data_IF_870850099287
#
_entry.id   IF_870850099287
#
_cell.length_a   1.000
_cell.length_b   1.000
_cell.length_c   1.000
_cell.angle_alpha   90.00
_cell.angle_beta   90.00
_cell.angle_gamma   90.00
#
_symmetry.space_group_name_H-M   'P 1'
#
loop_
_entity.id
_entity.type
_entity.pdbx_description
1 polymer ?
#
# COMPACT_ATOMS: atom_id res chain seq x y z
N UNK A 1 25.67 26.61 9.30
CA UNK A 1 25.28 25.60 9.59
C UNK A 1 24.21 25.08 10.29
N UNK A 2 22.81 24.85 9.56
CA UNK A 2 21.71 25.36 9.94
C UNK A 2 21.73 23.31 10.70
N UNK A 3 21.36 22.85 12.19
CA UNK A 3 21.18 21.67 12.24
C UNK A 3 19.86 21.33 11.69
N UNK A 4 20.27 20.60 10.95
CA UNK A 4 18.97 19.69 10.18
C UNK A 4 18.01 18.58 11.34
N UNK A 5 17.69 18.95 11.99
CA UNK A 5 16.96 17.94 13.43
C UNK A 5 16.64 16.88 12.09
N UNK A 6 17.37 15.48 12.48
CA UNK A 6 16.80 14.71 11.98
C UNK A 6 15.31 14.18 12.33
N UNK A 7 14.31 13.65 11.65
CA UNK A 7 12.91 13.30 11.97
C UNK A 7 12.98 12.06 12.19
N UNK A 8 13.13 11.49 13.66
CA UNK A 8 12.68 10.05 13.23
C UNK A 8 11.19 9.74 12.68
N UNK A 9 11.62 9.36 11.34
CA UNK A 9 9.97 8.72 11.28
C UNK A 9 9.71 7.37 12.18
N UNK A 10 8.01 7.54 12.59
CA UNK A 10 7.41 6.48 13.05
C UNK A 10 6.01 5.66 12.45
N UNK A 11 6.91 4.90 11.63
CA UNK A 11 5.84 3.92 10.51
C UNK A 11 5.49 3.06 11.70
N UNK A 12 4.78 2.64 12.76
CA UNK A 12 4.39 1.69 13.27
C UNK A 12 3.56 2.19 14.65
N UNK A 13 2.67 2.47 15.17
CA UNK A 13 1.38 2.43 15.91
C UNK A 13 2.42 2.13 17.16
N UNK A 14 2.36 2.83 18.61
CA UNK A 14 2.58 1.87 19.96
C UNK A 14 1.68 1.36 20.33
N UNK A 15 2.07 0.20 20.55
CA UNK A 15 1.24 -1.21 20.80
C UNK A 15 1.10 -1.40 22.74
N UNK A 16 -0.19 -1.41 23.09
CA UNK A 16 -0.01 -2.57 24.33
C UNK A 16 -0.60 -3.28 24.52
N UNK A 17 -0.23 -4.48 25.05
CA UNK A 17 -0.85 -5.45 25.82
C UNK A 17 -1.58 -5.49 26.69
N UNK A 18 -2.45 -5.73 27.04
CA UNK A 18 -4.16 -5.79 27.74
C UNK A 18 -4.25 -6.83 28.15
N UNK A 19 -4.14 -7.40 29.31
CA UNK A 19 -4.71 -8.65 29.68
C UNK A 19 -6.04 -8.72 29.02
N UNK A 20 -6.63 -10.23 28.72
CA UNK A 20 -7.98 -10.61 28.35
C UNK A 20 -8.80 -10.32 29.57
N UNK A 21 -8.53 -10.69 30.79
CA UNK A 21 -9.64 -10.60 32.16
C UNK A 21 -9.69 -8.91 32.20
N UNK A 22 -9.36 -7.96 31.58
CA UNK A 22 -9.49 -6.28 31.82
C UNK A 22 -9.88 -5.98 30.91
N UNK A 23 -10.27 -6.26 29.98
CA UNK A 23 -11.20 -5.86 28.72
C UNK A 23 -12.56 -5.99 28.88
N UNK A 24 -13.53 -4.51 29.34
CA UNK A 24 -14.37 -4.88 29.62
C UNK A 24 -15.16 -4.76 28.11
N UNK A 25 -16.18 -5.86 27.99
CA UNK A 25 -17.16 -5.47 27.28
C UNK A 25 -18.39 -4.66 27.37
N UNK A 26 -19.25 -4.28 26.41
CA UNK A 26 -20.27 -3.40 26.61
C UNK A 26 -21.40 -4.57 26.49
N UNK A 27 -22.40 -4.75 27.86
CA UNK A 27 -23.66 -5.72 27.65
C UNK A 27 -24.98 -5.57 26.82
N UNK A 28 -24.25 -4.25 26.20
CA UNK A 28 -25.64 -3.80 25.07
C UNK A 28 -25.62 -3.76 23.89
N UNK A 29 -24.71 -4.41 23.19
CA UNK A 29 -24.47 -4.29 22.07
C UNK A 29 -24.88 -6.28 21.91
N UNK A 30 -24.91 -6.60 20.18
CA UNK A 30 -25.56 -7.68 19.96
C UNK A 30 -24.36 -8.60 19.50
N UNK A 31 -24.08 -9.65 19.87
CA UNK A 31 -22.70 -10.33 19.43
C UNK A 31 -22.72 -10.96 17.94
N UNK A 32 -22.39 -10.50 17.17
CA UNK A 32 -21.73 -11.44 16.15
C UNK A 32 -21.28 -12.74 15.66
N UNK A 33 -21.95 -13.69 16.16
CA UNK A 33 -20.95 -15.15 16.22
C UNK A 33 -20.94 -15.82 15.09
N UNK A 34 -20.64 -15.45 13.80
CA UNK A 34 -20.06 -15.56 12.83
C UNK A 34 -18.60 -14.61 12.71
N UNK A 35 -19.33 -13.56 13.08
CA UNK A 35 -17.68 -12.69 13.24
C UNK A 35 -16.66 -13.44 14.46
N UNK A 36 -17.70 -13.81 15.59
CA UNK A 36 -16.51 -14.43 17.02
C UNK A 36 -15.92 -15.75 16.75
N UNK A 37 -16.65 -16.18 16.07
CA UNK A 37 -16.02 -17.78 15.41
C UNK A 37 -14.68 -17.65 14.45
N UNK A 38 -14.85 -16.59 13.35
CA UNK A 38 -14.18 -16.62 12.35
C UNK A 38 -12.63 -15.59 12.56
N UNK A 39 -12.72 -14.86 13.88
CA UNK A 39 -12.03 -13.71 14.56
C UNK A 39 -11.08 -14.80 15.43
N UNK A 40 -11.96 -15.23 16.04
CA UNK A 40 -11.10 -16.19 17.06
C UNK A 40 -10.63 -17.75 16.76
N UNK A 41 -10.87 -17.91 15.57
CA UNK A 41 -10.10 -19.09 14.27
C UNK A 41 -8.73 -18.42 13.66
N UNK A 42 -8.83 -17.14 13.51
CA UNK A 42 -7.94 -16.32 13.26
C UNK A 42 -6.58 -16.41 14.18
N UNK A 43 -7.37 -15.89 15.27
CA UNK A 43 -6.49 -15.52 16.73
C UNK A 43 -5.68 -16.38 17.49
N UNK A 44 -6.52 -17.90 16.88
CA UNK A 44 -5.87 -19.09 17.47
C UNK A 44 -4.94 -19.87 16.52
N UNK A 45 -4.58 -19.17 15.65
CA UNK A 45 -3.83 -20.12 14.31
C UNK A 45 -4.13 -20.40 13.56
N UNK A 46 -5.80 -21.22 14.15
CA UNK A 46 -6.65 -22.19 13.41
C UNK A 46 -6.26 -21.80 12.00
N UNK A 47 -7.03 -20.37 11.36
CA UNK A 47 -6.96 -19.91 9.72
C UNK A 47 -6.53 -18.84 9.80
N UNK A 48 -5.68 -18.70 8.23
CA UNK A 48 -5.12 -17.39 7.81
C UNK A 48 -6.28 -16.11 7.47
N UNK A 49 -5.67 -14.87 7.47
CA UNK A 49 -6.79 -13.65 7.33
C UNK A 49 -5.72 -12.82 6.29
N UNK A 50 -6.43 -12.35 5.73
CA UNK A 50 -6.05 -11.36 4.80
C UNK A 50 -5.52 -10.09 4.69
N UNK A 51 -4.38 -8.93 4.72
CA UNK A 51 -4.54 -7.80 4.50
C UNK A 51 -4.69 -7.41 3.66
N UNK A 52 -5.51 -6.14 3.21
CA UNK A 52 -5.31 -5.63 1.92
C UNK A 52 -6.78 -4.32 2.02
N UNK A 53 -7.20 -4.24 0.88
CA UNK A 53 -7.62 -3.21 0.50
C UNK A 53 -9.17 -3.08 -0.21
N UNK A 54 -10.30 -2.80 -0.39
CA UNK A 54 -11.41 -2.74 -0.13
C UNK A 54 -12.26 -1.27 -0.68
N UNK A 55 -13.21 -1.43 -1.62
CA UNK A 55 -13.98 -0.15 -1.58
C UNK A 55 -14.65 0.25 -0.14
N UNK A 56 -15.03 0.86 0.12
CA UNK A 56 -16.22 1.05 1.23
C UNK A 56 -17.22 0.81 1.25
N UNK A 57 -17.65 0.97 0.25
CA UNK A 57 -18.86 0.22 -0.47
C UNK A 57 -19.01 -0.59 -0.82
N UNK A 58 -18.18 -1.78 -0.73
CA UNK A 58 -18.33 -3.01 -0.92
C UNK A 58 -18.88 -3.63 0.63
N UNK A 59 -18.20 -2.86 1.80
CA UNK A 59 -18.75 -3.00 3.23
C UNK A 59 -19.66 -2.31 3.89
N UNK A 60 -20.88 -3.46 3.94
CA UNK A 60 -21.76 -3.07 5.18
C UNK A 60 -21.26 -2.98 6.42
N UNK A 61 -21.73 -1.93 7.34
CA UNK A 61 -21.44 -1.82 8.56
C UNK A 61 -22.38 -2.49 9.57
N UNK A 62 -22.24 -3.04 10.54
CA UNK A 62 -23.29 -4.19 10.81
C UNK A 62 -23.22 -5.78 10.63
N UNK A 63 -23.91 -6.30 10.77
CA UNK A 63 -24.16 -7.48 10.43
C UNK A 63 -25.64 -8.41 10.26
N UNK A 64 -25.96 -9.66 9.56
CA UNK A 64 -27.27 -10.30 9.36
C UNK A 64 -27.40 -11.43 10.50
N UNK A 65 -28.34 -11.39 11.76
CA UNK A 65 -28.63 -12.55 12.61
C UNK A 65 -29.81 -13.52 11.49
N UNK A 66 -29.47 -14.69 11.32
CA UNK A 66 -30.56 -15.10 10.77
C UNK A 66 -32.11 -15.39 12.13
N UNK A 67 -32.89 -15.14 11.96
CA UNK A 67 -34.18 -15.31 12.78
C UNK A 67 -35.35 -15.96 12.28
N UNK A 68 -36.07 -17.39 12.44
CA UNK A 68 -37.47 -17.88 12.16
C UNK A 68 -36.57 -18.28 10.28
N UNK A 69 -35.83 -18.38 9.50
CA UNK A 69 -36.01 -18.31 7.95
C UNK A 69 -35.57 -17.27 7.35
N UNK A 70 -35.51 -15.79 8.28
CA UNK A 70 -35.25 -14.14 7.63
C UNK A 70 -33.73 -14.01 7.83
N UNK A 71 -33.42 -12.79 7.67
CA UNK A 71 -32.48 -12.06 7.93
C UNK A 71 -32.54 -10.46 8.55
N UNK A 72 -32.11 -10.81 9.80
CA UNK A 72 -32.35 -9.23 10.48
C UNK A 72 -31.17 -8.74 10.69
N UNK A 73 -30.94 -7.79 10.01
CA UNK A 73 -29.68 -6.52 10.40
C UNK A 73 -30.13 -5.91 11.36
N UNK A 74 -28.56 -5.60 12.47
CA UNK A 74 -28.58 -5.20 13.23
C UNK A 74 -27.03 -4.61 13.28
N UNK A 75 -27.09 -3.27 13.20
CA UNK A 75 -25.64 -2.64 13.48
C UNK A 75 -25.75 -1.73 14.74
N UNK A 76 -24.45 -1.75 15.51
CA UNK A 76 -24.30 -1.11 17.01
C UNK A 76 -24.36 0.58 16.86
N UNK A 77 -24.53 1.03 17.67
CA UNK A 77 -25.17 2.78 17.92
C UNK A 77 -23.52 3.31 17.80
N UNK A 78 -23.59 4.27 16.79
CA UNK A 78 -22.75 5.19 16.62
C UNK A 78 -22.62 6.27 17.65
N UNK A 79 -21.09 6.29 17.91
CA UNK A 79 -20.50 7.08 19.37
C UNK A 79 -20.12 8.67 18.14
N UNK A 80 -20.71 9.93 18.36
CA UNK A 80 -20.28 10.37 17.62
C UNK A 80 -18.53 11.04 18.50
N UNK A 81 -18.60 11.01 19.52
CA UNK A 81 -17.04 11.52 20.02
C UNK A 81 -15.77 10.23 19.38
N UNK A 82 -16.23 9.11 19.39
CA UNK A 82 -15.44 8.03 18.82
C UNK A 82 -15.42 8.38 16.75
N UNK A 83 -16.36 8.65 16.62
CA UNK A 83 -16.32 8.86 15.24
C UNK A 83 -15.32 10.16 14.85
N UNK A 84 -15.10 11.25 15.64
CA UNK A 84 -14.47 12.20 15.77
C UNK A 84 -13.06 12.38 15.81
N UNK A 85 -12.80 11.15 17.27
CA UNK A 85 -11.31 10.82 17.11
C UNK A 85 -11.16 10.00 16.57
N UNK A 86 -11.76 8.68 15.61
CA UNK A 86 -11.15 8.09 14.36
C UNK A 86 -11.24 9.41 13.09
N UNK A 87 -11.74 10.24 13.08
CA UNK A 87 -11.30 11.14 12.07
C UNK A 87 -9.77 11.69 12.28
N UNK A 88 -9.91 12.04 13.53
CA UNK A 88 -8.68 12.78 13.69
C UNK A 88 -7.27 12.00 13.41
N UNK A 89 -7.22 10.70 13.95
CA UNK A 89 -6.38 9.68 13.82
C UNK A 89 -5.86 9.55 12.98
N UNK A 90 -7.07 9.23 11.54
CA UNK A 90 -7.06 8.81 10.22
C UNK A 90 -6.76 10.10 9.16
N UNK A 91 -6.81 11.34 9.81
CA UNK A 91 -6.13 12.62 8.98
C UNK A 91 -4.73 12.89 9.96
N UNK A 92 -4.25 12.35 10.88
CA UNK A 92 -2.77 11.89 11.50
C UNK A 92 -1.84 10.80 10.82
N UNK A 93 -2.63 10.21 9.69
CA UNK A 93 -1.44 9.67 9.26
C UNK A 93 -1.90 7.80 9.50
N UNK A 94 -2.70 7.67 10.74
CA UNK A 94 -3.28 6.25 10.81
C UNK A 94 -4.27 5.80 9.93
N UNK A 95 -4.08 4.19 9.41
CA UNK A 95 -4.92 3.51 8.68
C UNK A 95 -5.60 2.27 9.89
N UNK A 96 -6.71 2.37 10.42
CA UNK A 96 -7.26 1.57 11.39
C UNK A 96 -7.67 0.59 10.47
N UNK A 97 -7.63 -0.80 9.76
CA UNK A 97 -8.17 -1.72 9.08
C UNK A 97 -9.36 -2.23 10.05
N UNK A 98 -10.58 -2.61 8.91
CA UNK A 98 -11.90 -2.74 9.16
C UNK A 98 -11.91 -4.37 9.21
N UNK A 99 -12.39 -5.21 10.43
CA UNK A 99 -12.18 -6.55 10.37
C UNK A 99 -13.80 -7.10 9.61
N UNK A 100 -13.71 -7.60 8.24
CA UNK A 100 -14.25 -7.84 7.22
C UNK A 100 -14.07 -9.69 7.57
N UNK A 101 -15.77 -10.02 6.72
CA UNK A 101 -15.92 -11.15 6.40
C UNK A 101 -17.02 -11.33 5.34
N UNK A 102 -17.19 -12.44 4.27
CA UNK A 102 -18.08 -12.24 3.14
C UNK A 102 -19.47 -12.52 3.95
N UNK A 103 -20.09 -11.39 2.95
CA UNK A 103 -21.49 -11.37 3.43
C UNK A 103 -22.55 -13.04 3.03
N UNK A 104 -22.98 -13.07 4.07
CA UNK A 104 -24.04 -14.27 4.04
C UNK A 104 -25.37 -14.07 3.45
N UNK A 105 -25.92 -13.17 2.96
CA UNK A 105 -26.74 -12.55 2.60
C UNK A 105 -26.95 -12.49 1.22
N UNK A 106 -27.68 -12.88 0.26
CA UNK A 106 -27.38 -13.07 -1.18
C UNK A 106 -28.22 -12.12 -1.50
N UNK A 107 -29.42 -11.50 -0.80
CA UNK A 107 -30.12 -10.45 -1.11
C UNK A 107 -29.34 -8.53 -1.12
N UNK A 108 -28.19 -8.94 -0.22
CA UNK A 108 -27.92 -7.60 -0.11
C UNK A 108 -26.58 -7.37 -1.31
N UNK A 109 -26.33 -6.22 -1.54
CA UNK A 109 -25.40 -5.54 -2.70
C UNK A 109 -23.98 -5.48 -2.03
N UNK A 110 -24.19 -5.74 -0.62
CA UNK A 110 -22.92 -5.54 -0.07
C UNK A 110 -22.03 -6.99 -0.38
N UNK A 111 -20.62 -7.02 -0.57
CA UNK A 111 -19.63 -8.01 -0.65
C UNK A 111 -19.59 -8.54 1.02
N UNK A 112 -19.30 -7.65 1.89
CA UNK A 112 -18.60 -7.84 2.84
C UNK A 112 -19.10 -7.55 4.25
N UNK A 113 -18.84 -8.01 5.20
CA UNK A 113 -19.46 -7.30 6.31
C UNK A 113 -18.57 -7.11 7.55
N UNK A 114 -18.69 -5.70 7.87
CA UNK A 114 -18.36 -4.99 8.77
C UNK A 114 -18.42 -4.58 10.18
N UNK A 115 -18.78 -6.22 11.08
CA UNK A 115 -19.72 -5.84 12.68
C UNK A 115 -19.09 -5.23 13.38
N UNK A 116 -18.02 -4.51 13.63
CA UNK A 116 -17.30 -4.06 14.61
C UNK A 116 -16.10 -2.68 14.04
N UNK A 117 -15.87 -2.07 14.68
CA UNK A 117 -15.21 -0.56 14.65
C UNK A 117 -16.03 0.28 13.37
N UNK A 118 -17.64 0.17 14.08
CA UNK A 118 -18.66 1.10 13.47
C UNK A 118 -18.13 2.48 13.71
N UNK A 119 -17.87 3.06 14.65
CA UNK A 119 -17.30 4.45 14.74
C UNK A 119 -16.07 4.49 13.58
N UNK A 120 -14.71 3.67 13.06
CA UNK A 120 -13.92 3.96 11.87
C UNK A 120 -14.82 4.10 10.90
N UNK A 121 -15.23 2.74 10.39
CA UNK A 121 -16.37 2.50 9.07
C UNK A 121 -16.63 4.24 8.89
N UNK A 122 -18.04 4.32 10.08
CA UNK A 122 -18.30 5.62 9.91
C UNK A 122 -17.39 7.19 9.68
N UNK A 123 -16.14 7.09 10.06
CA UNK A 123 -14.88 8.15 9.92
C UNK A 123 -14.26 8.18 8.46
N UNK A 124 -14.55 6.86 8.19
CA UNK A 124 -13.63 7.05 6.64
C UNK A 124 -14.79 7.12 5.90
N UNK A 125 -16.52 6.65 5.86
CA UNK A 125 -17.32 7.50 5.06
C UNK A 125 -17.29 9.05 5.36
N UNK A 126 -16.84 9.37 6.18
CA UNK A 126 -17.34 10.94 6.28
C UNK A 126 -15.94 11.45 5.84
N UNK A 127 -14.93 11.34 6.30
CA UNK A 127 -13.74 11.38 5.40
C UNK A 127 -13.93 11.43 3.61
N UNK A 128 -14.96 10.82 3.14
CA UNK A 128 -15.18 10.07 1.71
C UNK A 128 -13.76 9.36 1.15
N UNK A 129 -13.60 8.72 1.96
CA UNK A 129 -11.98 7.79 1.69
C UNK A 129 -13.28 6.25 1.32
N UNK A 130 -12.23 6.36 -0.22
CA UNK A 130 -13.11 5.02 -0.52
C UNK A 130 -12.66 4.12 -1.10
N UNK A 131 -11.29 3.98 -0.36
CA UNK A 131 -10.54 2.55 -0.22
C UNK A 131 -9.65 2.14 1.02
N UNK A 132 -10.53 1.62 1.50
CA UNK A 132 -10.23 1.82 3.12
C UNK A 132 -9.31 -0.23 4.03
N UNK A 133 -8.31 -0.19 4.26
CA UNK A 133 -7.62 -0.99 5.09
C UNK A 133 -8.53 -2.06 5.66
N UNK A 134 -8.41 -3.40 5.15
CA UNK A 134 -9.15 -4.59 5.43
C UNK A 134 -8.15 -5.17 6.46
N UNK A 135 -9.08 -6.48 7.46
CA UNK A 135 -8.77 -7.70 7.62
C UNK A 135 -9.76 -8.59 6.96
N UNK A 136 -9.77 -8.97 5.95
CA UNK A 136 -10.79 -10.36 5.35
C UNK A 136 -10.38 -11.63 5.99
N UNK A 137 -11.61 -12.25 7.04
CA UNK A 137 -11.17 -12.96 8.03
C UNK A 137 -11.53 -14.21 6.98
N UNK A 138 -11.28 -14.42 5.85
CA UNK A 138 -11.15 -15.51 4.88
C UNK A 138 -9.73 -15.97 4.58
N UNK A 139 -9.60 -17.48 3.89
CA UNK A 139 -8.46 -18.05 3.71
C UNK A 139 -8.04 -17.75 1.85
N UNK A 140 -9.43 -17.39 1.34
CA UNK A 140 -9.30 -16.94 0.05
C UNK A 140 -10.33 -15.91 -0.52
N UNK A 141 -10.78 -15.14 -1.31
CA UNK A 141 -11.56 -14.32 -1.56
C UNK A 141 -11.38 -13.23 -3.09
N UNK A 142 -12.15 -13.37 -3.49
CA UNK A 142 -12.50 -12.52 -4.65
C UNK A 142 -11.60 -10.95 -4.36
N UNK A 143 -10.63 -11.03 -4.86
CA UNK A 143 -9.59 -9.76 -4.96
C UNK A 143 -10.14 -9.00 -5.38
N UNK A 144 -10.12 -7.61 -5.07
CA UNK A 144 -9.92 -6.32 -5.57
C UNK A 144 -8.87 -5.89 -5.61
N UNK A 145 -7.62 -5.70 -4.54
CA UNK A 145 -6.54 -5.66 -4.62
C UNK A 145 -5.93 -6.93 -4.17
N UNK A 146 -4.31 -7.14 -4.38
CA UNK A 146 -3.56 -7.83 -3.76
C UNK A 146 -3.50 -7.93 -2.34
N UNK A 147 -3.02 -8.93 -1.51
CA UNK A 147 -3.21 -9.50 -0.36
C UNK A 147 -1.94 -9.60 0.26
N UNK A 148 -1.31 -9.30 1.66
CA UNK A 148 -0.67 -10.10 2.67
C UNK A 148 -1.61 -11.48 3.25
N UNK A 149 -1.07 -12.56 3.00
CA UNK A 149 -1.30 -13.48 4.13
C UNK A 149 -1.30 -13.46 5.30
N UNK A 150 -1.79 -13.22 6.67
CA UNK A 150 -1.33 -13.49 8.00
C UNK A 150 -1.68 -14.64 9.24
N UNK A 151 -1.34 -15.07 9.73
CA UNK A 151 -1.60 -16.16 10.60
C UNK A 151 -0.87 -15.74 12.05
N UNK A 152 -1.59 -15.78 12.88
CA UNK A 152 -0.72 -16.33 14.68
C UNK A 152 -0.09 -17.33 14.38
N UNK A 153 0.95 -17.36 14.71
CA UNK A 153 2.43 -18.11 14.98
C UNK A 153 2.34 -18.49 15.95
N UNK A 154 2.03 -20.05 16.85
CA UNK A 154 2.25 -20.65 17.83
C UNK A 154 3.34 -21.56 18.18
N UNK A 155 3.53 -21.55 19.32
CA UNK A 155 5.16 -22.57 19.76
C UNK A 155 4.45 -23.30 21.06
N UNK A 156 3.85 -24.86 20.87
CA UNK A 156 3.55 -25.03 22.10
C UNK A 156 1.82 -24.81 22.58
N UNK A 157 1.59 -23.84 23.65
CA UNK A 157 0.43 -22.89 23.53
C UNK A 157 1.02 -21.58 23.63
N UNK A 158 1.78 -20.96 23.34
CA UNK A 158 2.11 -19.63 23.30
C UNK A 158 1.78 -19.27 21.92
N UNK A 159 0.90 -17.51 21.95
CA UNK A 159 0.85 -17.14 21.20
C UNK A 159 2.08 -16.73 20.74
N UNK A 160 3.07 -16.49 19.37
CA UNK A 160 4.07 -15.53 19.22
C UNK A 160 3.39 -14.56 18.65
N UNK A 161 2.53 -13.75 18.45
CA UNK A 161 1.66 -12.76 17.24
C UNK A 161 1.36 -13.26 16.18
N UNK A 162 0.73 -12.16 15.63
CA UNK A 162 0.40 -12.49 14.30
C UNK A 162 1.23 -12.04 13.13
N UNK A 163 1.87 -12.74 11.87
CA UNK A 163 2.99 -12.66 10.90
C UNK A 163 2.72 -12.91 9.61
N UNK A 164 3.16 -11.71 8.93
CA UNK A 164 2.77 -12.14 7.33
C UNK A 164 3.54 -13.64 6.88
N UNK A 165 3.08 -14.37 6.11
CA UNK A 165 3.54 -15.51 5.85
C UNK A 165 3.53 -16.21 4.70
N UNK A 166 2.53 -15.11 4.02
CA UNK A 166 2.84 -15.44 2.44
C UNK A 166 1.76 -14.47 1.39
N UNK A 167 1.65 -14.15 0.75
CA UNK A 167 1.22 -12.93 -0.54
C UNK A 167 -0.35 -13.81 -0.99
N UNK A 168 -0.89 -12.79 -1.84
CA UNK A 168 -2.49 -13.46 -2.63
C UNK A 168 -2.25 -12.12 -4.03
N UNK A 169 -1.66 -12.48 -5.04
CA UNK A 169 -1.76 -11.74 -6.00
C UNK A 169 -3.16 -11.35 -6.52
N UNK A 170 -3.42 -10.11 -7.12
CA UNK A 170 -4.41 -9.53 -8.26
C UNK A 170 -4.43 -10.43 -9.38
N UNK A 171 -5.18 -11.08 -10.09
CA UNK A 171 -4.68 -11.32 -11.69
C UNK A 171 -4.58 -10.21 -12.31
N UNK A 172 -3.26 -10.29 -13.45
CA UNK A 172 -3.51 -9.13 -14.28
C UNK A 172 -4.47 -8.99 -15.13
N UNK A 173 -5.10 -7.27 -15.23
CA UNK A 173 -5.98 -7.83 -16.01
C UNK A 173 -6.11 -6.91 -16.99
N UNK A 174 -4.75 -6.33 -17.76
CA UNK A 174 -4.63 -5.63 -18.70
C UNK A 174 -4.64 -3.96 -19.07
N UNK A 175 -6.13 -3.43 -17.98
CA UNK A 175 -6.33 -2.63 -17.48
C UNK A 175 -6.06 -1.59 -16.52
N UNK A 176 -5.76 -0.23 -16.74
CA UNK A 176 -4.93 0.61 -15.94
C UNK A 176 -5.97 2.00 -15.73
N UNK A 177 -5.39 2.71 -14.80
CA UNK A 177 -6.02 4.17 -14.49
C UNK A 177 -4.60 4.95 -15.39
N UNK A 178 -5.24 5.93 -16.79
CA UNK A 178 -4.24 6.59 -17.38
C UNK A 178 -4.62 7.63 -16.60
N UNK A 179 -3.81 8.75 -16.55
CA UNK A 179 -3.80 10.03 -16.77
C UNK A 179 -4.36 10.75 -17.39
N UNK A 180 -3.29 10.28 -18.59
CA UNK A 180 -3.58 10.87 -20.00
C UNK A 180 -4.83 10.94 -20.71
N UNK A 181 -5.24 9.78 -20.68
CA UNK A 181 -6.89 9.75 -20.60
C UNK A 181 -7.04 9.49 -22.02
N UNK A 182 -8.66 10.46 -22.47
CA UNK A 182 -8.22 10.55 -24.36
C UNK A 182 -7.94 11.75 -24.62
N UNK A 183 -7.58 12.91 -23.99
CA UNK A 183 -6.95 14.05 -23.85
C UNK A 183 -5.99 14.25 -25.15
N UNK A 184 -6.09 14.71 -26.50
CA UNK A 184 -5.40 15.07 -27.27
C UNK A 184 -3.82 16.22 -26.77
N UNK A 185 -3.03 16.05 -27.11
CA UNK A 185 -1.60 16.54 -26.58
C UNK A 185 -1.11 17.00 -27.93
N UNK A 186 -0.37 18.41 -27.54
CA UNK A 186 0.42 18.64 -29.13
C UNK A 186 1.70 17.68 -28.77
N UNK A 187 2.46 17.20 -27.59
CA UNK A 187 3.41 16.13 -28.10
C UNK A 187 3.84 15.47 -26.70
N UNK A 188 5.15 14.82 -26.53
CA UNK A 188 5.56 14.16 -25.33
C UNK A 188 5.72 15.27 -24.19
N UNK A 189 6.32 16.10 -24.49
CA UNK A 189 6.33 16.85 -23.01
C UNK A 189 5.47 17.52 -22.49
N UNK A 190 4.14 17.98 -23.32
CA UNK A 190 3.04 18.60 -22.90
C UNK A 190 2.43 17.09 -22.35
N UNK A 191 2.53 16.05 -22.36
CA UNK A 191 2.17 14.74 -21.57
C UNK A 191 2.92 14.68 -20.16
N UNK A 192 3.78 14.75 -20.14
CA UNK A 192 4.58 14.86 -19.34
C UNK A 192 4.52 16.07 -18.44
N UNK A 193 4.24 17.42 -18.80
CA UNK A 193 3.94 18.39 -18.27
C UNK A 193 3.09 18.12 -17.18
N UNK A 194 1.18 17.56 -18.15
CA UNK A 194 -0.03 17.01 -17.65
C UNK A 194 0.07 16.29 -16.16
N UNK A 195 1.03 14.89 -16.25
CA UNK A 195 1.06 13.93 -15.82
C UNK A 195 1.93 14.76 -13.86
N UNK A 196 2.78 15.91 -14.73
CA UNK A 196 3.84 16.29 -13.57
C UNK A 196 2.13 17.68 -12.75
N UNK A 197 1.33 17.88 -13.37
CA UNK A 197 0.77 19.11 -12.78
C UNK A 197 -0.65 18.16 -12.04
N UNK A 198 -0.87 17.34 -12.71
CA UNK A 198 -1.72 16.53 -11.69
C UNK A 198 -1.45 15.60 -10.42
N UNK A 199 -0.13 15.72 -10.66
CA UNK A 199 0.65 14.97 -9.20
C UNK A 199 1.28 15.86 -8.34
N UNK A 200 1.06 16.91 -8.62
CA UNK A 200 1.49 18.19 -7.73
C UNK A 200 -0.25 18.86 -7.42
N UNK A 201 -1.16 18.26 -7.77
CA UNK A 201 -2.59 19.00 -7.26
C UNK A 201 -2.86 18.03 -6.53
N UNK A 202 -2.68 16.70 -6.60
CA UNK A 202 -2.86 15.84 -5.58
C UNK A 202 -1.73 15.70 -4.11
N UNK A 203 -0.68 16.05 -4.52
CA UNK A 203 0.37 16.49 -3.59
C UNK A 203 -0.29 17.50 -2.53
N UNK A 204 -0.53 18.50 -2.75
CA UNK A 204 -1.40 19.65 -2.38
C UNK A 204 -2.86 18.78 -1.35
N UNK A 205 -3.51 18.21 -1.77
CA UNK A 205 -4.42 17.60 -1.47
C UNK A 205 -4.26 16.44 -0.43
N UNK A 206 -3.17 15.95 -0.40
CA UNK A 206 -2.22 15.56 0.80
C UNK A 206 -2.08 15.60 1.80
N UNK A 207 -2.00 17.06 1.20
CA UNK A 207 -1.44 18.54 2.84
C UNK A 207 -1.90 18.71 3.37
N UNK A 208 -3.76 19.16 2.53
CA UNK A 208 -4.89 19.73 2.96
C UNK A 208 -5.65 18.96 4.12
N UNK A 209 -5.44 17.41 3.51
CA UNK A 209 -6.28 16.49 4.17
C UNK A 209 -5.18 16.13 5.63
N UNK A 210 -4.24 16.36 5.63
CA UNK A 210 -3.36 16.22 6.58
C UNK A 210 -3.37 17.08 8.05
N UNK A 211 -3.80 16.50 8.99
CA UNK A 211 -4.11 17.37 10.08
C UNK A 211 -3.08 17.52 11.05
N UNK A 212 -3.20 18.47 11.95
CA UNK A 212 -2.13 19.11 13.39
C UNK A 212 -2.43 17.69 14.30
N UNK A 213 -1.64 16.90 14.56
CA UNK A 213 -1.61 15.57 15.60
C UNK A 213 -0.20 15.95 15.47
N UNK A 214 -0.05 15.57 16.81
CA UNK A 214 1.70 15.41 17.21
C UNK A 214 2.40 13.96 17.45
N UNK A 215 1.41 13.02 17.32
CA UNK A 215 2.33 11.72 17.78
C UNK A 215 1.90 10.81 16.84
N UNK A 216 1.60 11.42 15.11
CA UNK A 216 1.04 10.58 14.65
C UNK A 216 2.07 9.42 13.93
N UNK A 217 1.35 8.68 13.40
CA UNK A 217 1.97 7.68 12.12
C UNK A 217 1.82 8.82 11.09
N UNK A 218 3.82 8.49 10.54
CA UNK A 218 4.41 9.30 9.57
C UNK A 218 3.79 8.77 7.83
N UNK A 219 2.54 8.40 7.94
CA UNK A 219 1.79 7.37 6.82
C UNK A 219 1.85 8.83 5.40
N UNK A 220 1.12 10.08 6.07
CA UNK A 220 0.93 10.82 4.83
C UNK A 220 1.94 12.00 4.70
N UNK A 221 3.40 11.67 5.04
CA UNK A 221 4.33 12.30 4.49
C UNK A 221 5.33 11.14 3.80
N UNK A 222 5.34 9.47 3.99
CA UNK A 222 5.62 8.89 2.87
C UNK A 222 4.84 9.20 1.79
N UNK A 223 3.32 9.55 1.83
CA UNK A 223 2.29 9.52 0.49
C UNK A 223 2.84 10.89 -0.35
N UNK A 224 2.83 11.79 0.45
CA UNK A 224 3.52 13.21 0.12
C UNK A 224 4.91 12.86 -0.64
N UNK A 225 6.26 12.48 0.08
CA UNK A 225 7.87 11.74 -0.36
C UNK A 225 7.25 11.08 -1.87
N UNK A 226 6.25 10.20 -1.95
CA UNK A 226 6.02 9.23 -3.05
C UNK A 226 5.75 10.20 -4.38
N UNK A 227 4.63 10.70 -3.71
CA UNK A 227 4.30 11.93 -5.14
C UNK A 227 5.00 12.79 -5.11
N UNK A 228 6.22 13.59 -4.70
CA UNK A 228 6.99 14.56 -4.95
C UNK A 228 8.01 13.99 -5.79
N UNK A 229 8.62 12.93 -4.89
CA UNK A 229 9.95 12.29 -6.15
C UNK A 229 9.06 11.80 -7.54
N UNK A 230 8.20 11.31 -7.20
CA UNK A 230 7.51 11.32 -8.74
C UNK A 230 7.38 12.10 -9.47
N UNK A 231 6.47 13.22 -8.74
CA UNK A 231 6.83 15.03 -9.56
C UNK A 231 8.50 15.21 -10.48
N UNK A 232 9.29 15.00 -9.29
CA UNK A 232 10.57 15.46 -9.39
C UNK A 232 11.27 14.50 -10.82
N UNK A 233 11.17 13.01 -10.65
CA UNK A 233 11.09 12.09 -11.26
C UNK A 233 10.82 12.80 -13.11
N UNK A 234 9.90 12.81 -12.98
CA UNK A 234 8.84 13.25 -14.64
C UNK A 234 9.57 14.61 -14.64
N UNK A 235 9.96 15.48 -14.21
CA UNK A 235 10.34 16.96 -14.51
C UNK A 235 11.62 16.91 -15.17
N UNK A 236 12.49 15.56 -14.50
CA UNK A 236 13.81 15.38 -14.59
C UNK A 236 13.91 14.66 -15.94
N UNK A 237 13.25 13.99 -16.37
CA UNK A 237 12.71 13.37 -17.47
C UNK A 237 12.60 13.87 -18.84
N UNK A 238 11.83 15.13 -18.23
CA UNK A 238 11.09 16.27 -19.12
C UNK A 238 12.38 17.22 -19.95
N UNK A 239 13.30 16.99 -18.90
CA UNK A 239 15.05 18.41 -18.74
C UNK A 239 15.32 17.48 -19.98
N UNK A 240 16.35 15.84 -19.58
CA UNK A 240 16.26 15.04 -20.52
C UNK A 240 16.08 15.16 -22.20
N UNK A 241 14.86 15.00 -22.05
CA UNK A 241 14.21 14.50 -22.88
C UNK A 241 14.58 15.89 -24.02
N UNK A 242 13.98 17.10 -23.76
CA UNK A 242 14.10 18.68 -24.28
C UNK A 242 15.83 18.36 -24.58
N UNK A 243 16.85 18.26 -23.65
CA UNK A 243 18.33 18.27 -23.98
C UNK A 243 18.72 17.18 -24.48
N UNK A 244 18.15 16.58 -25.06
CA UNK A 244 18.57 15.14 -25.99
C UNK A 244 19.58 13.65 -25.34
N UNK A 245 18.90 13.90 -23.98
CA UNK A 245 19.55 12.72 -23.38
C UNK A 245 18.67 11.66 -23.04
N UNK A 246 18.57 11.27 -24.05
CA UNK A 246 16.82 10.36 -23.84
C UNK A 246 17.53 9.06 -22.95
N UNK A 247 18.57 8.31 -23.35
CA UNK A 247 19.02 7.45 -22.49
C UNK A 247 19.32 7.36 -20.94
N UNK A 248 19.19 8.22 -20.68
CA UNK A 248 19.49 8.86 -19.35
C UNK A 248 18.19 9.29 -18.40
N UNK A 249 17.19 9.76 -19.48
CA UNK A 249 15.85 10.02 -19.32
C UNK A 249 15.07 8.28 -19.27
N UNK A 250 14.79 7.41 -19.68
CA UNK A 250 14.96 5.87 -19.86
C UNK A 250 15.41 4.96 -18.13
N UNK A 251 16.90 5.37 -18.01
CA UNK A 251 17.00 4.97 -16.60
C UNK A 251 16.47 5.49 -15.77
N UNK A 252 15.57 6.95 -15.46
CA UNK A 252 14.79 7.03 -14.53
C UNK A 252 13.47 6.39 -14.74
N UNK A 253 12.97 5.78 -15.63
CA UNK A 253 11.55 4.89 -15.20
C UNK A 253 11.91 4.12 -14.52
N UNK A 254 13.26 3.22 -14.42
CA UNK A 254 13.03 2.32 -13.13
C UNK A 254 13.30 2.90 -12.03
N UNK A 255 13.83 3.95 -11.71
CA UNK A 255 13.36 4.78 -10.37
C UNK A 255 12.46 4.65 -10.27
N UNK A 256 10.89 5.29 -11.01
CA UNK A 256 9.91 5.92 -10.26
C UNK A 256 9.11 4.63 -10.46
N UNK A 257 9.36 3.37 -11.25
CA UNK A 257 8.88 2.05 -11.25
C UNK A 257 9.06 1.26 -9.78
N UNK A 258 10.13 1.39 -8.99
CA UNK A 258 10.60 0.97 -7.99
C UNK A 258 9.86 1.71 -7.14
N UNK A 259 9.92 3.28 -6.72
CA UNK A 259 8.76 3.78 -5.92
C UNK A 259 7.73 3.29 -5.84
N UNK A 260 6.73 3.38 -7.81
CA UNK A 260 5.42 2.98 -7.10
C UNK A 260 5.44 1.24 -6.47
N UNK A 261 6.30 0.66 -6.77
CA UNK A 261 6.14 -0.96 -6.24
C UNK A 261 6.42 -0.77 -4.37
N UNK A 262 7.06 0.00 -3.61
CA UNK A 262 7.64 0.03 -3.02
C UNK A 262 5.72 0.75 -2.11
N UNK A 263 5.62 2.17 -2.63
CA UNK A 263 4.82 2.32 -2.28
C UNK A 263 2.93 1.94 -2.30
N UNK A 264 3.29 0.81 -3.14
CA UNK A 264 1.60 -0.19 -3.68
C UNK A 264 1.74 -1.34 -2.03
N UNK A 265 3.09 -1.59 -1.74
CA UNK A 265 2.78 -2.81 -0.78
C UNK A 265 2.71 -2.29 0.39
N UNK A 266 2.95 -0.83 0.79
CA UNK A 266 3.22 -0.48 2.03
C UNK A 266 1.28 0.50 1.65
N UNK A 267 0.77 0.91 0.79
CA UNK A 267 -0.24 1.34 0.72
C UNK A 267 -1.35 0.21 0.86
N UNK A 268 -1.29 -1.37 0.80
CA UNK A 268 -1.97 -2.27 0.97
C UNK A 268 -2.27 -2.62 2.77
N UNK A 269 -1.15 -2.76 3.27
CA UNK A 269 -1.49 -2.65 4.58
C UNK A 269 0.02 -1.55 5.51
N UNK A 270 -0.38 -0.41 5.54
CA UNK A 270 0.27 0.92 5.67
C UNK A 270 1.07 0.31 7.48
N UNK A 271 0.55 0.52 8.41
CA UNK A 271 0.79 0.16 10.03
C UNK A 271 1.18 -1.18 10.51
N UNK A 272 1.18 -2.26 9.23
CA UNK A 272 2.20 -3.58 9.19
C UNK A 272 3.38 -3.79 8.55
N UNK A 273 3.84 -2.88 6.97
CA UNK A 273 4.16 -2.84 6.01
C UNK A 273 4.92 -1.75 6.61
N UNK A 274 4.78 -0.38 6.07
CA UNK A 274 5.67 0.69 6.80
C UNK A 274 6.66 0.60 7.74
N UNK A 275 7.02 -0.34 8.63
CA UNK A 275 7.65 -0.45 9.52
C UNK A 275 9.16 -1.41 9.23
N UNK A 276 8.27 -2.70 7.81
CA UNK A 276 9.36 -3.37 7.29
C UNK A 276 10.20 -2.62 6.49
N UNK A 277 9.65 -2.28 5.81
CA UNK A 277 10.09 -0.79 4.53
C UNK A 277 10.92 -0.06 5.13
N UNK A 278 10.60 1.26 6.21
CA UNK A 278 11.42 1.27 6.99
C UNK A 278 12.70 1.16 7.55
N UNK A 279 12.37 -0.45 8.11
CA UNK A 279 13.47 -1.23 8.69
C UNK A 279 14.56 -1.75 7.11
N UNK A 280 14.08 -1.88 6.52
CA UNK A 280 15.11 -2.27 5.11
C UNK A 280 15.54 -0.91 4.52
N UNK A 281 15.45 0.28 4.99
CA UNK A 281 16.01 1.42 4.57
C UNK A 281 17.21 1.53 5.85
N UNK A 282 16.94 0.91 6.80
CA UNK A 282 18.17 1.27 8.23
C UNK A 282 19.02 0.25 8.40
N UNK A 283 18.90 -1.37 8.25
CA UNK A 283 19.29 -1.89 8.41
C UNK A 283 19.99 -3.23 7.04
N UNK A 284 20.92 -3.41 6.57
CA UNK A 284 21.41 -4.66 5.70
C UNK A 284 20.87 -6.04 6.50
N UNK A 285 21.11 -7.05 6.08
CA UNK A 285 20.54 -8.49 6.23
C UNK A 285 21.26 -8.86 7.48
N UNK A 286 22.70 -8.51 7.61
CA UNK A 286 23.43 -8.78 8.97
C UNK A 286 22.97 -8.16 10.07
N UNK A 287 22.55 -6.72 9.94
CA UNK A 287 22.19 -5.86 11.37
C UNK A 287 21.10 -6.33 11.49
N UNK A 288 19.57 -6.26 10.51
CA UNK A 288 19.11 -7.24 10.68
C UNK A 288 19.18 -8.46 11.57
N UNK A 289 19.69 -9.99 11.72
CA UNK A 289 19.61 -10.76 12.23
C UNK A 289 19.92 -10.39 13.50
N UNK A 290 21.20 -9.29 13.79
CA UNK A 290 21.41 -9.21 15.09
C UNK A 290 20.41 -8.55 15.78
N UNK A 291 19.84 -7.53 15.15
CA UNK A 291 18.41 -7.20 15.72
C UNK A 291 17.35 -8.09 16.05
N UNK A 292 16.98 -9.07 15.27
CA UNK A 292 16.58 -10.57 16.06
C UNK A 292 17.33 -10.97 17.44
N UNK A 293 18.39 -11.63 17.10
CA UNK A 293 19.21 -11.78 18.64
C UNK A 293 18.99 -11.07 19.68
N UNK A 294 18.91 -9.68 19.79
CA UNK A 294 19.20 -8.92 20.36
C UNK A 294 17.31 -8.64 20.99
N UNK A 295 16.40 -8.63 20.28
CA UNK A 295 15.11 -8.49 20.62
C UNK A 295 14.27 -9.63 20.86
N UNK A 296 15.31 -10.97 20.73
CA UNK A 296 14.78 -12.45 21.50
C UNK A 296 14.31 -12.10 23.33
N UNK A 297 13.45 -12.63 23.50
CA UNK A 297 12.85 -12.53 24.88
C UNK A 297 12.64 -13.54 25.75
N UNK A 298 13.66 -14.72 24.77
CA UNK A 298 13.53 -16.22 25.50
C UNK A 298 15.05 -16.94 25.50
N UNK A 299 15.50 -17.71 26.40
CA UNK A 299 16.64 -18.66 26.54
C UNK A 299 16.11 -19.72 25.52
N UNK A 300 14.99 -19.95 25.17
CA UNK A 300 14.51 -21.22 24.45
C UNK A 300 14.90 -20.75 22.95
N UNK A 301 15.88 -21.28 22.29
CA UNK A 301 16.95 -21.24 20.57
C UNK A 301 15.62 -21.81 20.37
N UNK A 302 14.64 -22.78 20.12
CA UNK A 302 13.92 -23.60 19.69
C UNK A 302 12.42 -22.14 18.95
N UNK A 303 12.19 -21.78 20.44
CA UNK A 303 10.84 -21.01 20.03
C UNK A 303 11.50 -19.61 19.56
N UNK A 304 12.69 -18.88 19.47
CA UNK A 304 13.42 -18.31 19.17
C UNK A 304 13.86 -18.17 17.31
N UNK A 305 13.90 -19.17 17.08
CA UNK A 305 13.93 -19.66 16.05
C UNK A 305 13.01 -19.80 15.17
N UNK A 306 11.61 -20.09 15.27
CA UNK A 306 10.30 -19.77 14.77
C UNK A 306 9.98 -18.37 14.65
N UNK A 307 10.13 -17.85 15.80
CA UNK A 307 9.68 -16.58 15.96
C UNK A 307 10.49 -15.53 15.14
N UNK A 308 11.71 -16.07 14.30
CA UNK A 308 12.68 -15.05 13.85
C UNK A 308 12.68 -15.36 12.00
N UNK A 309 11.81 -16.73 12.18
CA UNK A 309 11.76 -17.16 10.87
C UNK A 309 10.54 -16.53 10.27
N UNK A 310 9.65 -16.15 11.22
CA UNK A 310 8.14 -15.73 10.71
C UNK A 310 8.19 -14.12 10.39
N UNK A 311 9.69 -13.78 11.37
CA UNK A 311 9.83 -11.87 10.99
C UNK A 311 10.50 -12.20 9.75
N UNK A 312 11.37 -13.06 9.39
CA UNK A 312 12.44 -12.36 8.40
C UNK A 312 11.45 -12.76 7.26
N UNK A 313 9.97 -13.24 6.29
CA UNK A 313 9.53 -13.51 5.28
C UNK A 313 9.05 -12.00 5.15
N UNK A 314 8.88 -11.28 5.73
CA UNK A 314 8.47 -10.21 5.49
C UNK A 314 9.40 -9.07 5.03
N UNK A 315 11.12 -9.25 5.53
CA UNK A 315 11.81 -8.40 5.48
C UNK A 315 12.80 -8.95 4.23
N UNK A 316 12.79 -11.10 3.68
CA UNK A 316 13.21 -10.78 2.87
C UNK A 316 12.30 -10.73 1.55
N UNK A 317 10.81 -10.65 1.68
CA UNK A 317 9.99 -10.19 0.36
C UNK A 317 10.09 -9.22 0.09
N UNK A 318 10.00 -7.88 1.13
CA UNK A 318 9.96 -6.49 0.53
C UNK A 318 11.67 -6.43 -0.35
N UNK A 319 12.80 -6.83 0.33
CA UNK A 319 13.69 -6.90 -0.83
C UNK A 319 13.69 -6.88 -1.96
N UNK A 320 13.01 -7.65 -2.35
CA UNK A 320 12.54 -8.66 -4.03
C UNK A 320 11.89 -7.58 -4.56
N UNK A 321 12.32 -6.89 -5.64
CA UNK A 321 11.71 -5.96 -6.52
C UNK A 321 10.34 -7.13 -7.72
N UNK A 322 11.06 -8.20 -7.80
CA UNK A 322 10.49 -8.88 -8.82
C UNK A 322 9.12 -9.41 -7.90
N UNK A 323 9.24 -10.19 -6.47
CA UNK A 323 8.10 -10.25 -5.40
C UNK A 323 6.87 -9.22 -5.75
N UNK A 324 7.77 -7.67 -5.17
CA UNK A 324 6.78 -6.64 -5.50
C UNK A 324 5.86 -6.47 -6.26
N UNK A 325 6.45 -6.67 -7.57
CA UNK A 325 5.81 -6.46 -8.78
C UNK A 325 4.85 -7.30 -9.12
N UNK A 326 4.99 -8.78 -8.66
CA UNK A 326 3.81 -9.70 -8.49
C UNK A 326 2.53 -9.63 -8.13
N UNK A 327 2.83 -8.73 -6.88
CA UNK A 327 1.85 -8.73 -6.13
C UNK A 327 1.01 -6.81 -6.76
N UNK A 328 1.74 -5.76 -7.65
CA UNK A 328 1.60 -4.91 -8.24
C UNK A 328 0.06 -5.18 -9.12
N UNK A 329 -0.68 -4.56 -9.30
CA UNK A 329 -2.15 -4.41 -10.11
C UNK A 329 -1.00 -4.58 -12.25
N UNK A 330 -0.44 -3.48 -12.22
CA UNK A 330 0.40 -3.69 -13.26
C UNK A 330 0.97 -5.30 -13.44
N UNK A 331 1.42 -5.90 -12.58
CA UNK A 331 1.46 -7.08 -13.05
C UNK A 331 2.56 -7.32 -13.62
N UNK A 332 3.51 -8.69 -13.54
CA UNK A 332 4.31 -9.26 -14.20
C UNK A 332 5.15 -8.82 -15.33
N UNK A 333 4.18 -9.23 -15.94
CA UNK A 333 4.57 -8.61 -17.48
C UNK A 333 4.81 -7.06 -17.82
N UNK A 334 4.14 -6.06 -17.15
CA UNK A 334 4.63 -4.79 -16.45
C UNK A 334 6.08 -4.85 -16.15
N UNK A 335 6.52 -5.36 -15.25
CA UNK A 335 7.88 -5.70 -14.81
C UNK A 335 8.83 -6.17 -15.36
N UNK A 336 8.59 -7.20 -16.47
CA UNK A 336 9.73 -7.44 -17.73
C UNK A 336 9.48 -6.44 -18.73
N UNK A 337 8.25 -5.87 -18.71
CA UNK A 337 8.68 -4.97 -19.97
C UNK A 337 9.40 -3.72 -19.54
N UNK A 338 9.27 -2.76 -18.66
CA UNK A 338 10.15 -1.70 -18.09
C UNK A 338 11.82 -2.35 -17.74
N UNK A 339 11.93 -3.61 -16.82
CA UNK A 339 12.78 -3.66 -17.01
C UNK A 339 13.66 -4.57 -18.26
N UNK A 340 13.41 -4.60 -19.25
CA UNK A 340 13.64 -5.10 -20.71
C UNK A 340 14.24 -3.37 -21.03
N UNK A 341 13.17 -2.60 -20.92
CA UNK A 341 13.27 -1.41 -22.00
C UNK A 341 14.45 -0.25 -21.38
N UNK A 342 14.42 -0.54 -20.07
CA UNK A 342 15.96 0.14 -18.98
C UNK A 342 17.02 -0.73 -18.90
N UNK A 343 17.08 -2.03 -19.06
CA UNK A 343 18.31 -2.35 -19.18
C UNK A 343 19.22 -2.78 -20.96
N UNK A 344 18.08 -2.48 -22.10
CA UNK A 344 18.92 -2.01 -23.25
C UNK A 344 19.82 -0.78 -23.08
N UNK A 345 19.09 -0.21 -21.84
CA UNK A 345 20.00 1.50 -22.01
C UNK A 345 20.74 1.85 -20.62
N UNK A 346 20.69 1.18 -19.86
CA UNK A 346 21.57 1.19 -18.47
C UNK A 346 22.72 0.34 -18.85
N UNK A 347 22.86 -0.90 -19.03
CA UNK A 347 23.77 -1.45 -19.17
C UNK A 347 24.85 -1.28 -20.44
N UNK A 348 26.23 -1.03 -20.20
CA UNK A 348 27.67 -0.78 -21.33
C UNK A 348 27.47 -2.05 -21.99
N UNK A 349 26.39 -2.10 -22.97
CA UNK A 349 26.73 -3.40 -23.52
C UNK A 349 27.39 -3.20 -25.14
N UNK A 350 27.72 -4.21 -26.20
CA UNK A 350 27.71 -4.07 -27.31
C UNK A 350 26.67 -3.31 -28.49
N UNK A 351 25.49 -3.49 -27.69
CA UNK A 351 24.34 -2.60 -28.61
C UNK A 351 24.70 -0.92 -28.50
N UNK A 352 25.00 -0.76 -27.21
CA UNK A 352 25.32 0.64 -26.72
C UNK A 352 26.32 1.02 -27.33
N UNK A 353 27.74 0.40 -27.44
CA UNK A 353 28.64 0.50 -27.85
C UNK A 353 28.64 0.79 -29.27
N UNK A 354 28.06 -0.43 -30.19
CA UNK A 354 27.34 0.11 -31.77
C UNK A 354 26.74 1.48 -31.92
N UNK A 355 25.82 2.00 -31.12
CA UNK A 355 25.13 3.33 -30.99
C UNK A 355 26.25 4.42 -30.83
N UNK A 356 27.09 3.95 -29.68
CA UNK A 356 28.11 5.38 -29.91
C UNK A 356 29.26 5.15 -30.58
N UNK A 357 29.50 4.44 -31.01
CA UNK A 357 30.31 4.20 -32.84
C UNK A 357 29.88 4.82 -33.79
N UNK A 358 28.69 4.65 -34.23
CA UNK A 358 27.46 5.71 -35.08
C UNK A 358 27.30 7.00 -34.57
N UNK A 359 27.47 7.33 -33.90
CA UNK A 359 27.60 8.93 -33.09
C UNK A 359 28.65 9.59 -33.13
N UNK A 360 29.66 8.26 -32.51
CA UNK A 360 31.55 8.94 -32.73
C UNK A 360 32.28 9.57 -34.40
N UNK A 361 30.96 8.56 -35.51
CA UNK A 361 31.47 8.55 -37.30
C UNK A 361 30.06 10.02 -37.39
N UNK A 362 28.81 9.72 -36.60
CA UNK A 362 27.98 11.20 -37.37
C UNK A 362 27.44 11.63 -36.06
N UNK A 363 28.32 12.78 -35.44
CA UNK A 363 27.87 13.21 -33.98
C UNK A 363 26.50 13.94 -34.17
N UNK A 364 25.45 14.35 -35.41
CA UNK A 364 24.27 14.58 -35.56
C UNK A 364 23.53 13.64 -35.89
N UNK A 365 23.63 12.23 -35.49
CA UNK A 365 23.06 11.11 -35.37
C UNK A 365 22.15 10.76 -34.35
N UNK A 366 21.17 10.52 -34.15
CA UNK A 366 20.55 10.68 -33.21
C UNK A 366 19.40 9.06 -33.36
N UNK A 367 20.15 8.32 -32.80
CA UNK A 367 19.76 6.87 -32.28
C UNK A 367 18.99 6.44 -31.50
N UNK A 368 18.25 7.26 -31.13
CA UNK A 368 16.75 7.54 -30.13
C UNK A 368 15.63 7.38 -31.12
N UNK A 369 14.89 7.40 -31.30
CA UNK A 369 13.27 6.59 -31.91
C UNK A 369 12.38 7.65 -31.15
N UNK A 370 11.82 8.17 -32.07
CA UNK A 370 10.33 9.36 -31.27
C UNK A 370 9.23 8.12 -30.51
N UNK A 371 9.56 6.97 -31.48
CA UNK A 371 8.78 5.69 -30.33
C UNK A 371 9.01 4.89 -29.09
N UNK A 372 10.38 5.12 -29.00
CA UNK A 372 10.85 5.06 -27.37
C UNK A 372 10.59 6.01 -26.71
N UNK A 373 10.64 7.14 -26.98
CA UNK A 373 10.28 8.31 -25.89
C UNK A 373 8.68 8.18 -25.77
N UNK A 374 7.79 7.81 -26.57
CA UNK A 374 6.35 7.66 -26.51
C UNK A 374 5.78 6.31 -25.46
N UNK A 375 6.97 5.33 -26.03
CA UNK A 375 6.82 4.27 -24.65
C UNK A 375 7.37 4.83 -23.41
N UNK A 376 8.27 5.27 -23.40
CA UNK A 376 8.18 5.53 -22.13
C UNK A 376 7.64 6.97 -21.20
N UNK A 377 6.58 7.57 -22.01
CA UNK A 377 5.77 8.00 -21.58
C UNK A 377 4.56 7.58 -20.88
N UNK A 378 4.16 6.30 -21.68
CA UNK A 378 2.87 5.48 -22.20
C UNK A 378 3.33 5.15 -20.51
N UNK A 379 4.75 4.03 -20.42
CA UNK A 379 5.17 3.72 -18.98
C UNK A 379 4.46 4.50 -17.64
N UNK A 380 5.37 6.04 -17.77
CA UNK A 380 5.29 6.89 -16.90
C UNK A 380 3.62 7.00 -16.74
N UNK A 381 3.13 7.45 -17.94
CA UNK A 381 1.81 7.38 -17.55
C UNK A 381 0.95 6.11 -16.64
N UNK A 382 1.29 4.77 -16.96
CA UNK A 382 0.54 3.71 -15.84
C UNK A 382 1.08 3.47 -14.74
N UNK A 383 2.24 4.15 -14.75
CA UNK A 383 2.73 4.26 -13.21
C UNK A 383 2.06 5.10 -12.37
N UNK A 384 1.88 6.53 -12.80
CA UNK A 384 1.75 7.62 -11.96
C UNK A 384 0.39 7.32 -11.87
N UNK A 385 -0.83 6.80 -12.85
CA UNK A 385 -2.18 6.78 -12.42
C UNK A 385 -1.94 5.26 -11.59
N UNK A 386 -1.34 4.77 -11.85
CA UNK A 386 -1.65 3.24 -10.37
C UNK A 386 -1.47 4.46 -9.00
N UNK A 387 -0.45 5.37 -8.93
CA UNK A 387 -0.09 5.70 -7.91
C UNK A 387 -0.83 6.82 -7.43
N UNK A 388 -1.58 7.92 -7.92
CA UNK A 388 -2.50 8.74 -8.16
C UNK A 388 -3.68 8.39 -7.74
N UNK A 389 -4.30 7.20 -8.33
CA UNK A 389 -5.83 6.67 -7.96
C UNK A 389 -5.23 6.32 -6.87
N UNK A 390 -4.88 5.38 -6.53
CA UNK A 390 -4.79 4.63 -4.69
C UNK A 390 -4.50 5.50 -3.65
N UNK A 391 -4.45 7.09 -4.02
CA UNK A 391 -3.54 8.20 -3.11
C UNK A 391 -4.72 8.35 -3.42
N UNK A 392 -5.50 8.97 -4.54
CA UNK A 392 -6.62 9.87 -4.60
C UNK A 392 -7.77 9.19 -3.46
N UNK A 393 -7.64 7.86 -3.49
CA UNK A 393 -8.92 6.94 -3.08
C UNK A 393 -8.82 7.11 -1.55
N UNK A 394 -7.87 7.37 -0.77
CA UNK A 394 -6.80 6.57 0.24
C UNK A 394 -7.08 7.94 1.31
N UNK A 395 -7.11 9.25 0.55
CA UNK A 395 -7.36 10.71 1.19
C UNK A 395 -8.77 11.22 1.00
N UNK A 396 -9.45 11.70 1.72
CA UNK A 396 -10.33 12.12 1.89
C UNK A 396 -10.55 13.73 1.52
N UNK A 397 -11.94 14.80 1.65
CA UNK A 397 -12.13 16.11 1.35
C UNK A 397 -11.12 16.62 2.63
N UNK A 398 -10.89 18.03 2.45
CA UNK A 398 -9.93 18.33 3.58
C UNK A 398 -11.44 19.06 4.28
N UNK A 399 -12.11 19.21 4.02
CA UNK A 399 -13.35 20.27 4.65
C UNK A 399 -14.40 19.09 4.94
N UNK A 400 -14.43 18.91 6.21
CA UNK A 400 -15.94 18.32 6.72
C UNK A 400 -17.20 18.97 6.43
N UNK A 401 -18.02 18.24 5.53
CA UNK A 401 -19.38 18.86 5.31
C UNK A 401 -19.72 18.61 6.46
N UNK A 402 -19.94 19.67 7.28
CA UNK A 402 -20.73 19.97 8.71
C UNK A 402 -22.27 19.52 8.20
#
# INVERSE_FOLDING_TARGET
MLETESKKLVRRPITTAIPTGKILCRDDLVDDQIFLKKYLAFNNGKKQALLSRLPLDNILNGFFQRNNGRFDFIEDPVRREMVDHAKEMIRSGHRPALYVYKNINSDSDARYIAPDDTDVYVAYKELGIHSVPVVILEASADLVESAFQVRHQFFHEENLGGFICATMSLPEKGEYYSLLGSKEFADNDSKLEHLQSTIEALTEQVKEFHGAYSTGIHYHQTLFSVLYRLSENIQAIRLLIKNSFYYQAVALLRSVYEISLDFYVDWLAPEQVGFWLQTHSAVDRKGFDMALVLASKSDNTKRNKVWAESLRYCYDFLSNVSNKAQMSPLGRSFYDTVYTFTSEVIHQDFNMTEVYAIRMENPEHRSFDVKAITTLVQCVDMIAGKVCLRIHQDIGAANDVI
#
